data_IF_721024729271
#
_entry.id   IF_721024729271
#
_cell.length_a   1.000
_cell.length_b   1.000
_cell.length_c   1.000
_cell.angle_alpha   90.00
_cell.angle_beta   90.00
_cell.angle_gamma   90.00
#
_symmetry.space_group_name_H-M   'P 1'
#
loop_
_entity.id
_entity.type
_entity.pdbx_description
1 polymer ?
#
# COMPACT_ATOMS: atom_id res chain seq x y z
N UNK A 1 11.08 -20.19 8.70
CA UNK A 1 10.76 -19.47 7.35
C UNK A 1 9.08 -18.85 7.98
N UNK A 2 8.86 -17.66 7.87
CA UNK A 2 7.84 -17.04 7.81
C UNK A 2 7.06 -17.41 7.18
N UNK A 3 6.15 -18.26 6.86
CA UNK A 3 5.15 -18.58 5.67
C UNK A 3 3.98 -17.20 5.76
N UNK A 4 4.20 -16.40 4.93
CA UNK A 4 2.94 -15.22 4.92
C UNK A 4 1.82 -15.85 4.52
N UNK A 5 0.92 -15.06 5.43
CA UNK A 5 -0.95 -15.60 5.49
C UNK A 5 -1.11 -15.02 4.11
N UNK A 6 -1.96 -16.03 3.47
CA UNK A 6 -3.00 -15.88 2.31
C UNK A 6 -3.29 -14.25 1.61
N UNK A 7 -3.67 -13.73 2.83
CA UNK A 7 -3.80 -12.30 2.92
C UNK A 7 -2.69 -10.80 2.74
N UNK A 8 -1.36 -11.54 3.39
CA UNK A 8 -0.59 -11.02 3.62
C UNK A 8 0.30 -10.52 1.82
N UNK A 9 0.28 -12.23 1.49
CA UNK A 9 0.45 -12.12 -0.19
C UNK A 9 -0.12 -11.58 -0.96
N UNK A 10 -1.63 -11.31 -0.88
CA UNK A 10 -2.24 -10.34 -1.92
C UNK A 10 -2.36 -9.18 -0.99
N UNK A 11 -1.90 -8.63 -0.11
CA UNK A 11 -1.52 -7.36 0.30
C UNK A 11 -0.47 -6.75 -0.38
N UNK A 12 1.05 -8.05 -0.21
CA UNK A 12 1.89 -7.37 -1.10
C UNK A 12 1.69 -7.16 -2.66
N UNK A 13 0.96 -8.39 -2.99
CA UNK A 13 0.77 -8.23 -4.62
C UNK A 13 0.24 -6.85 -5.52
N UNK A 14 -1.09 -6.35 -4.11
CA UNK A 14 -2.01 -5.23 -4.69
C UNK A 14 -1.55 -3.98 -4.57
N UNK A 15 -0.60 -3.80 -3.43
CA UNK A 15 0.64 -2.68 -2.96
C UNK A 15 1.57 -2.62 -3.88
N UNK A 16 2.26 -3.46 -4.47
CA UNK A 16 3.35 -3.90 -5.13
C UNK A 16 3.17 -2.80 -6.57
N UNK A 17 1.67 -3.36 -6.97
CA UNK A 17 1.14 -2.63 -8.39
C UNK A 17 0.51 -1.37 -7.90
N UNK A 18 0.10 -0.65 -7.18
CA UNK A 18 0.52 0.43 -6.84
C UNK A 18 0.93 1.56 -6.74
N UNK A 19 2.27 0.84 -6.01
CA UNK A 19 3.53 1.89 -5.61
C UNK A 19 3.99 2.05 -6.99
N UNK A 20 4.29 0.61 -8.28
CA UNK A 20 4.52 0.83 -9.47
C UNK A 20 3.83 1.33 -10.47
N UNK A 21 2.39 2.26 -10.04
CA UNK A 21 1.81 3.05 -10.88
C UNK A 21 2.11 4.10 -10.45
N UNK A 22 2.63 4.59 -9.73
CA UNK A 22 2.86 5.84 -8.78
C UNK A 22 1.71 6.23 -8.03
N UNK A 23 0.53 5.88 -7.39
CA UNK A 23 -0.62 5.85 -6.96
C UNK A 23 -0.20 5.37 -5.01
N UNK A 24 0.70 4.73 -4.66
CA UNK A 24 1.25 4.71 -3.39
C UNK A 24 2.64 4.75 -3.83
N UNK A 25 3.23 5.48 -2.54
CA UNK A 25 4.53 6.09 -2.10
C UNK A 25 5.16 4.85 -1.73
N UNK A 26 7.01 4.43 -1.82
CA UNK A 26 7.38 3.48 -2.23
C UNK A 26 8.00 3.24 -0.29
N UNK A 27 7.90 3.92 0.13
CA UNK A 27 8.00 4.17 1.29
C UNK A 27 6.95 4.14 2.72
N UNK A 28 5.67 3.91 2.10
CA UNK A 28 4.56 3.50 2.84
C UNK A 28 4.20 1.88 2.33
N UNK A 29 4.63 1.67 1.29
CA UNK A 29 4.42 0.01 1.53
C UNK A 29 4.06 -0.98 2.57
N UNK A 30 5.07 -1.37 3.29
CA UNK A 30 5.07 -2.11 4.37
C UNK A 30 4.18 -1.81 5.06
N UNK A 31 3.80 -0.02 5.28
CA UNK A 31 2.28 -0.33 6.22
C UNK A 31 1.48 -0.43 5.84
N UNK A 32 1.14 0.41 4.02
CA UNK A 32 0.27 -0.66 4.13
C UNK A 32 -0.19 -2.34 3.61
N UNK A 33 0.76 -2.62 3.35
CA UNK A 33 0.29 -4.06 3.59
C UNK A 33 -0.12 -4.44 4.84
N UNK A 34 0.88 -4.36 6.08
CA UNK A 34 0.24 -4.29 7.66
C UNK A 34 -1.08 -4.38 7.47
N UNK A 35 -1.71 -3.09 7.27
CA UNK A 35 -3.00 -2.47 7.60
C UNK A 35 -3.61 -3.16 6.21
N UNK A 36 -3.51 -3.91 5.35
CA UNK A 36 -4.71 -4.59 4.56
C UNK A 36 -4.53 -6.29 4.99
N UNK A 37 -3.43 -6.51 5.64
CA UNK A 37 -3.27 -8.16 6.13
C UNK A 37 -3.94 -7.92 7.65
N UNK A 38 -4.08 -7.10 8.23
CA UNK A 38 -4.69 -7.06 9.00
C UNK A 38 -6.06 -6.66 9.49
N UNK A 39 -6.62 -6.41 8.26
CA UNK A 39 -8.03 -5.87 8.02
C UNK A 39 -8.32 -4.31 8.71
N UNK A 40 -7.59 -3.74 9.17
CA UNK A 40 -7.23 -2.55 9.82
C UNK A 40 -7.30 -1.23 8.74
N UNK A 41 -7.49 -1.44 7.48
CA UNK A 41 -7.30 -0.48 6.44
C UNK A 41 -8.82 0.26 6.22
N UNK A 42 -8.74 1.33 6.29
CA UNK A 42 -9.64 2.98 6.29
C UNK A 42 -9.44 3.64 5.08
N UNK A 43 -10.72 3.84 4.54
CA UNK A 43 -10.71 4.34 3.43
C UNK A 43 -10.00 5.69 3.69
N UNK A 44 -9.58 6.50 4.25
CA UNK A 44 -8.91 7.92 4.96
C UNK A 44 -7.54 7.79 4.93
N UNK A 45 -6.90 6.41 5.21
CA UNK A 45 -5.42 5.53 4.88
C UNK A 45 -4.93 5.93 3.39
N UNK A 46 -5.92 4.82 2.84
CA UNK A 46 -5.87 5.36 0.81
C UNK A 46 -5.85 6.78 0.44
N UNK A 47 -6.93 7.38 0.43
CA UNK A 47 -7.06 8.92 -0.01
C UNK A 47 -5.74 9.64 0.24
N UNK A 48 -5.03 9.86 1.59
CA UNK A 48 -4.14 10.53 1.74
C UNK A 48 -2.63 10.34 0.98
N UNK A 49 -2.02 8.54 0.74
CA UNK A 49 -1.54 7.73 0.10
C UNK A 49 -1.65 8.40 -1.33
N UNK A 50 -2.69 8.37 -2.10
CA UNK A 50 -3.45 8.53 -2.98
C UNK A 50 -2.58 10.44 -3.77
N UNK A 51 -3.08 10.91 -2.93
CA UNK A 51 -3.29 12.38 -3.02
C UNK A 51 -1.49 12.86 -2.42
N UNK A 52 -0.80 12.16 -1.82
CA UNK A 52 0.44 12.59 -1.36
C UNK A 52 1.47 11.80 -3.05
N UNK A 53 0.78 10.79 -3.48
CA UNK A 53 1.11 10.18 -4.08
C UNK A 53 1.37 11.22 -6.04
N UNK A 54 -0.17 11.87 -6.00
CA UNK A 54 0.12 12.86 -6.73
C UNK A 54 0.76 14.17 -7.00
N UNK A 55 0.82 14.70 -5.95
CA UNK A 55 2.39 15.39 -5.30
C UNK A 55 3.55 14.87 -5.78
N UNK A 56 3.96 13.90 -5.49
CA UNK A 56 5.40 13.37 -5.98
C UNK A 56 5.30 13.37 -7.42
N UNK A 57 4.32 12.71 -7.96
CA UNK A 57 4.58 12.63 -9.74
C UNK A 57 4.13 14.30 -10.24
N UNK A 58 4.12 15.00 -9.87
CA UNK A 58 4.03 16.56 -10.38
C UNK A 58 5.40 17.37 -10.34
N UNK A 59 6.31 17.09 -9.27
CA UNK A 59 7.26 17.75 -8.86
C UNK A 59 8.25 17.34 -10.23
#
# INVERSE_FOLDING_TARGET
MVDRTPSEQLATRSIDRLVAAGLVRAEQRERMIDKIASGAMKGSDWRLEIELSEDTNRA
#
